data_IF_726534630632
#
_entry.id   IF_726534630632
#
_cell.length_a   1.000
_cell.length_b   1.000
_cell.length_c   1.000
_cell.angle_alpha   90.00
_cell.angle_beta   90.00
_cell.angle_gamma   90.00
#
_symmetry.space_group_name_H-M   'P 1'
#
loop_
_entity.id
_entity.type
_entity.pdbx_description
1 polymer ?
#
# COMPACT_ATOMS: atom_id res chain seq x y z
N UNK A 1 62.01 7.15 51.04
CA UNK A 1 61.62 7.72 50.02
C UNK A 1 60.24 8.41 50.47
N UNK A 2 59.97 9.81 51.31
CA UNK A 2 58.86 10.15 52.00
C UNK A 2 58.61 11.02 50.98
N UNK A 3 57.18 10.62 50.38
CA UNK A 3 56.74 11.94 49.58
C UNK A 3 56.29 13.12 50.50
N UNK A 4 57.13 14.05 50.38
CA UNK A 4 56.69 15.56 51.41
C UNK A 4 55.02 16.03 51.02
N UNK A 5 54.28 16.42 51.60
CA UNK A 5 53.20 17.25 51.52
C UNK A 5 52.88 17.67 50.09
N UNK A 6 53.85 18.63 49.60
CA UNK A 6 54.15 18.99 48.33
C UNK A 6 53.64 18.27 46.94
N UNK A 7 54.09 16.86 47.42
CA UNK A 7 54.52 15.91 45.74
C UNK A 7 52.51 15.28 45.88
N UNK A 8 52.03 15.48 47.50
CA UNK A 8 51.10 15.06 47.56
C UNK A 8 49.83 15.80 46.64
N UNK A 9 50.36 17.20 47.31
CA UNK A 9 49.24 18.78 46.60
C UNK A 9 49.65 19.00 45.31
N UNK A 10 50.65 18.22 44.34
CA UNK A 10 50.54 17.93 43.00
C UNK A 10 50.14 16.53 42.52
N UNK A 11 50.30 15.66 42.83
CA UNK A 11 49.54 14.50 42.56
C UNK A 11 48.25 14.52 42.93
N UNK A 12 47.34 15.29 43.86
CA UNK A 12 46.28 15.83 43.96
C UNK A 12 45.75 16.78 43.05
N UNK A 13 46.36 17.98 42.20
CA UNK A 13 46.23 19.06 41.39
C UNK A 13 46.16 17.83 39.86
N UNK A 14 47.24 17.29 39.63
CA UNK A 14 46.89 16.24 38.33
C UNK A 14 45.69 15.60 38.20
N UNK A 15 45.70 14.70 39.62
CA UNK A 15 44.42 13.88 39.40
C UNK A 15 42.94 14.65 39.35
N UNK A 16 42.72 15.75 40.03
CA UNK A 16 41.71 16.93 40.04
C UNK A 16 41.24 17.11 38.42
N UNK A 17 42.90 17.71 37.51
CA UNK A 17 42.58 18.27 36.29
C UNK A 17 42.04 16.70 35.36
N UNK A 18 42.88 15.28 35.59
CA UNK A 18 42.38 14.02 34.81
C UNK A 18 40.97 13.86 35.20
N UNK A 19 40.00 14.08 36.20
CA UNK A 19 39.05 13.80 36.42
C UNK A 19 37.95 14.83 36.01
N UNK A 20 38.43 16.07 35.88
CA UNK A 20 37.71 16.90 35.12
C UNK A 20 37.65 16.88 33.60
N UNK A 21 38.81 16.46 32.84
CA UNK A 21 38.79 16.32 31.55
C UNK A 21 38.19 14.51 31.42
N UNK A 22 37.85 13.89 32.31
CA UNK A 22 37.24 12.96 31.92
C UNK A 22 35.87 13.00 32.30
N UNK A 23 35.53 14.20 33.09
CA UNK A 23 33.82 13.82 33.21
C UNK A 23 33.22 14.98 32.03
N UNK A 24 34.42 15.93 31.94
CA UNK A 24 33.63 16.92 30.18
C UNK A 24 33.68 15.83 29.00
N UNK A 25 34.01 14.62 29.07
CA UNK A 25 34.42 13.18 27.56
C UNK A 25 33.19 12.47 28.01
N UNK A 26 32.93 12.22 29.33
CA UNK A 26 31.22 11.36 29.94
C UNK A 26 30.09 12.15 29.50
N UNK A 27 30.33 13.72 30.00
CA UNK A 27 29.18 14.95 29.08
C UNK A 27 29.04 14.54 27.63
N UNK A 28 29.97 14.51 27.13
CA UNK A 28 29.98 13.96 25.42
C UNK A 28 29.88 12.62 25.14
N UNK A 29 29.52 11.50 25.82
CA UNK A 29 29.46 10.06 26.01
C UNK A 29 28.18 9.55 26.09
N UNK A 30 27.58 9.57 24.91
CA UNK A 30 25.53 8.96 24.82
C UNK A 30 25.71 8.50 26.11
N UNK A 31 24.55 8.65 27.15
CA UNK A 31 24.12 8.12 28.01
C UNK A 31 23.28 6.48 27.33
N UNK A 32 23.56 6.24 28.31
CA UNK A 32 22.36 4.71 28.25
C UNK A 32 20.86 4.79 28.12
N UNK A 33 20.37 6.27 28.79
CA UNK A 33 19.61 6.76 28.48
C UNK A 33 19.11 7.01 27.05
N UNK A 34 19.95 8.06 26.48
CA UNK A 34 20.30 8.56 24.84
C UNK A 34 19.73 7.20 24.07
N UNK A 35 20.82 6.23 24.50
CA UNK A 35 20.57 4.80 23.87
C UNK A 35 19.07 4.11 23.64
N UNK A 36 18.51 4.11 24.77
CA UNK A 36 16.85 3.62 25.03
C UNK A 36 16.05 4.70 24.48
N UNK A 37 16.35 5.88 24.40
CA UNK A 37 15.52 6.58 23.61
C UNK A 37 15.47 7.02 22.46
N UNK A 38 16.93 6.72 21.61
CA UNK A 38 16.99 6.51 20.28
C UNK A 38 15.97 5.37 19.91
N UNK A 39 16.50 4.16 20.47
CA UNK A 39 16.27 3.01 20.57
C UNK A 39 14.42 3.14 19.73
N UNK A 40 13.55 3.81 21.43
CA UNK A 40 12.34 3.91 21.37
C UNK A 40 11.60 4.57 20.30
N UNK A 41 12.77 5.82 20.00
CA UNK A 41 12.08 6.73 18.55
C UNK A 41 12.12 5.89 17.67
N UNK A 42 13.48 5.38 17.15
CA UNK A 42 13.82 4.09 16.53
C UNK A 42 12.03 3.59 16.08
N UNK A 43 11.87 2.63 17.33
CA UNK A 43 10.60 2.18 16.97
C UNK A 43 9.37 2.49 16.65
N UNK A 44 9.10 3.88 16.91
CA UNK A 44 8.17 4.28 16.66
C UNK A 44 7.79 4.56 15.93
N UNK A 45 9.03 5.10 14.86
CA UNK A 45 9.59 5.74 13.58
C UNK A 45 9.17 4.53 12.60
N UNK A 46 9.91 3.54 12.93
CA UNK A 46 9.37 2.21 12.59
C UNK A 46 8.17 1.89 12.34
N UNK A 47 7.00 1.78 13.30
CA UNK A 47 5.90 1.47 13.28
C UNK A 47 4.57 2.20 12.62
N UNK A 48 5.35 3.32 12.51
CA UNK A 48 4.49 4.72 11.85
C UNK A 48 4.17 4.60 10.54
N UNK A 49 6.25 4.40 9.68
CA UNK A 49 6.39 3.94 8.53
C UNK A 49 5.53 3.16 8.26
N UNK A 50 5.84 1.64 8.69
CA UNK A 50 5.31 0.71 8.18
C UNK A 50 3.77 0.68 8.24
N UNK A 51 2.81 1.15 9.09
CA UNK A 51 1.33 1.64 9.07
C UNK A 51 1.12 2.60 7.73
N UNK A 52 1.82 3.36 7.38
CA UNK A 52 1.19 4.27 6.54
C UNK A 52 2.12 3.65 4.91
N UNK A 53 2.94 2.67 5.28
CA UNK A 53 3.29 1.41 4.09
C UNK A 53 2.48 1.03 3.54
N UNK A 54 1.77 0.31 4.76
CA UNK A 54 1.16 -0.85 4.20
C UNK A 54 -0.47 -0.27 4.14
N UNK A 55 -0.85 0.85 4.87
CA UNK A 55 -1.74 1.38 4.68
C UNK A 55 -2.12 1.91 2.81
N UNK A 56 -1.06 3.01 2.68
CA UNK A 56 -1.29 3.23 1.63
C UNK A 56 -0.75 1.85 0.41
N UNK A 57 -0.21 0.65 0.03
CA UNK A 57 -0.11 -0.44 -0.45
C UNK A 57 -1.73 -0.68 -0.26
N UNK A 58 -2.37 -0.57 0.43
CA UNK A 58 -3.54 -1.26 0.22
C UNK A 58 -5.33 -0.77 -0.02
N UNK A 59 -4.78 1.13 -0.49
CA UNK A 59 -5.27 1.88 -1.20
C UNK A 59 -4.77 1.62 -2.39
N UNK A 60 -3.64 1.64 -2.76
CA UNK A 60 -3.73 1.94 -4.01
C UNK A 60 -4.14 0.04 -4.50
N UNK A 61 -3.79 -0.69 -4.30
CA UNK A 61 -4.10 -2.13 -4.32
C UNK A 61 -5.13 -2.06 -5.03
N UNK A 62 -6.27 -1.86 -3.41
CA UNK A 62 -7.74 -1.36 -3.97
C UNK A 62 -7.98 -0.76 -5.07
N UNK A 63 -7.72 0.69 -5.63
CA UNK A 63 -7.83 1.75 -6.17
C UNK A 63 -7.28 1.28 -7.86
N UNK A 64 -6.36 0.38 -7.72
CA UNK A 64 -5.91 -0.65 -9.37
C UNK A 64 -7.21 -1.47 -9.59
N UNK A 65 -7.69 -2.42 -8.73
CA UNK A 65 -8.94 -3.40 -8.67
C UNK A 65 -9.89 -2.45 -9.14
N UNK A 66 -10.25 -1.91 -8.63
CA UNK A 66 -11.80 -0.55 -8.68
C UNK A 66 -11.68 -0.28 -10.38
N UNK A 67 -10.05 0.38 -10.55
CA UNK A 67 -10.31 0.93 -12.27
C UNK A 67 -10.22 -0.43 -12.70
N UNK A 68 -9.40 -1.58 -12.70
CA UNK A 68 -9.43 -2.53 -14.11
C UNK A 68 -11.02 -2.76 -13.86
N UNK A 69 -11.57 -3.22 -13.27
CA UNK A 69 -12.94 -3.90 -13.05
C UNK A 69 -13.66 -2.78 -13.83
N UNK A 70 -14.11 -1.53 -13.32
CA UNK A 70 -14.47 -0.43 -14.34
C UNK A 70 -14.08 -0.10 -15.85
N UNK A 71 -13.35 -0.89 -16.09
CA UNK A 71 -12.32 -0.68 -17.62
C UNK A 71 -13.00 -1.33 -18.05
N UNK A 72 -12.68 -2.95 -17.46
CA UNK A 72 -13.07 -4.34 -17.78
C UNK A 72 -15.04 -4.28 -18.23
N UNK A 73 -15.62 -3.60 -17.24
CA UNK A 73 -17.60 -3.30 -16.98
C UNK A 73 -17.60 -2.14 -18.31
N UNK A 74 -17.29 -1.66 -18.35
CA UNK A 74 -17.49 -0.34 -19.30
C UNK A 74 -16.67 -0.64 -20.95
N UNK A 75 -15.60 -1.11 -21.05
CA UNK A 75 -15.27 -1.93 -22.27
C UNK A 75 -15.71 -2.66 -23.27
N UNK A 76 -16.63 -3.76 -21.98
CA UNK A 76 -17.33 -4.64 -22.90
C UNK A 76 -18.87 -3.55 -23.24
N UNK A 77 -19.11 -3.43 -24.39
CA UNK A 77 -20.49 -3.13 -25.38
C UNK A 77 -21.76 -3.45 -24.41
N UNK A 78 -22.82 -3.29 -24.19
CA UNK A 78 -23.98 -3.33 -23.79
C UNK A 78 -24.33 -4.30 -24.35
N UNK A 79 -24.03 -5.59 -24.06
CA UNK A 79 -24.77 -7.05 -24.60
C UNK A 79 -25.85 -6.19 -25.18
N UNK A 80 -25.72 -6.21 -26.42
CA UNK A 80 -26.79 -5.97 -27.60
C UNK A 80 -28.13 -6.50 -27.10
N UNK A 81 -28.99 -5.60 -27.36
CA UNK A 81 -30.38 -6.71 -26.95
C UNK A 81 -30.54 -7.70 -27.48
N UNK A 82 -31.07 -9.44 -27.03
CA UNK A 82 -30.84 -10.73 -27.88
C UNK A 82 -31.74 -9.99 -29.52
N UNK A 83 -30.81 -9.82 -30.50
CA UNK A 83 -31.74 -9.94 -31.73
C UNK A 83 -32.36 -10.50 -32.08
N UNK A 84 -33.43 -10.50 -32.47
CA UNK A 84 -34.89 -11.45 -32.40
C UNK A 84 -34.25 -12.66 -33.36
N UNK A 85 -34.35 -13.96 -32.29
CA UNK A 85 -33.39 -15.09 -33.15
C UNK A 85 -34.56 -15.05 -34.06
N UNK A 86 -33.90 -15.21 -35.57
CA UNK A 86 -34.69 -15.77 -36.24
C UNK A 86 -35.18 -16.83 -35.97
N UNK A 87 -36.53 -17.84 -35.39
CA UNK A 87 -36.85 -18.68 -35.12
C UNK A 87 -36.71 -18.97 -37.08
N UNK A 88 -35.97 -20.35 -37.03
CA UNK A 88 -36.00 -20.91 -38.32
C UNK A 88 -37.66 -20.97 -38.78
N UNK A 89 -37.88 -20.21 -39.75
CA UNK A 89 -39.54 -19.90 -39.77
C UNK A 89 -39.65 -21.23 -40.61
N UNK A 90 -40.17 -22.30 -40.12
CA UNK A 90 -40.74 -23.47 -40.75
C UNK A 90 -42.55 -23.50 -40.97
N UNK A 91 -42.43 -22.01 -42.11
CA UNK A 91 -43.10 -21.29 -42.31
C UNK A 91 -43.99 -22.81 -42.87
N UNK A 92 -44.86 -23.77 -42.78
CA UNK A 92 -45.90 -24.58 -43.65
C UNK A 92 -46.24 -23.31 -45.07
N UNK A 93 -45.71 -23.99 -46.13
CA UNK A 93 -46.19 -23.26 -47.59
C UNK A 93 -47.36 -23.07 -47.47
N UNK A 94 -47.34 -21.47 -48.00
CA UNK A 94 -49.21 -20.97 -47.82
C UNK A 94 -49.91 -21.62 -49.02
N UNK A 95 -50.29 -22.59 -49.18
CA UNK A 95 -51.29 -23.06 -49.97
C UNK A 95 -52.45 -22.12 -50.55
N UNK A 96 -52.16 -21.04 -51.47
CA UNK A 96 -53.47 -20.48 -52.15
C UNK A 96 -54.01 -21.04 -52.79
N UNK A 97 -55.02 -21.64 -52.12
CA UNK A 97 -56.40 -22.11 -52.53
C UNK A 97 -57.15 -20.88 -53.76
N UNK A 98 -56.84 -20.69 -54.84
CA UNK A 98 -57.86 -20.22 -56.05
C UNK A 98 -59.19 -21.13 -56.23
N UNK A 99 -60.00 -19.91 -56.21
CA UNK A 99 -61.40 -20.60 -56.34
C UNK A 99 -61.49 -21.44 -57.74
N UNK A 100 -62.72 -21.91 -57.89
CA UNK A 100 -62.71 -22.87 -59.19
C UNK A 100 -63.36 -22.20 -60.29
N UNK A 101 -62.41 -21.62 -61.18
CA UNK A 101 -63.17 -20.55 -62.50
C UNK A 101 -64.42 -21.12 -63.22
N UNK A 102 -65.08 -20.67 -63.01
CA UNK A 102 -66.43 -20.64 -63.68
C UNK A 102 -66.23 -20.85 -65.44
N UNK A 103 -66.89 -22.20 -65.45
CA UNK A 103 -66.49 -22.63 -67.13
C UNK A 103 -68.15 -21.64 -68.16
N UNK A 104 -67.33 -21.05 -69.06
CA UNK A 104 -68.31 -20.02 -70.04
C UNK A 104 -69.75 -20.80 -70.17
N UNK A 105 -70.44 -20.93 -70.01
CA UNK A 105 -71.81 -21.46 -70.80
C UNK A 105 -71.82 -21.23 -71.97
N UNK A 106 -71.90 -22.15 -72.84
CA UNK A 106 -72.21 -22.13 -74.28
C UNK A 106 -73.29 -21.19 -74.92
#
# INVERSE_FOLDING_TARGET
MEAGPSQFEEFAAEARERFARIESRLDLSATKSDLADLRTEMHREFASMTKWVVGTALVLGAAAITIITFVLNYATPPKAPPAPQLIPSTQPPIVIQLPPYPAPRQ
#
